data_IF_427207320417
#
_entry.id   IF_427207320417
#
_cell.length_a   1.000
_cell.length_b   1.000
_cell.length_c   1.000
_cell.angle_alpha   90.00
_cell.angle_beta   90.00
_cell.angle_gamma   90.00
#
_symmetry.space_group_name_H-M   'P 1'
#
loop_
_entity.id
_entity.type
_entity.pdbx_description
1 polymer ?
#
# COMPACT_ATOMS: atom_id res chain seq x y z
N UNK A 1 12.61 -35.62 17.45
CA UNK A 1 11.38 -35.69 17.88
C UNK A 1 11.05 -33.93 18.24
N UNK A 2 10.09 -33.66 17.04
CA UNK A 2 9.68 -32.05 17.35
C UNK A 2 9.06 -31.95 18.72
N UNK A 3 9.05 -30.81 19.73
CA UNK A 3 8.27 -30.85 20.88
C UNK A 3 6.83 -30.82 20.76
N UNK A 4 5.94 -31.05 20.83
CA UNK A 4 4.81 -30.68 21.05
C UNK A 4 4.45 -29.41 21.82
N UNK A 5 3.99 -28.52 20.69
CA UNK A 5 4.43 -26.85 21.01
C UNK A 5 2.65 -26.62 21.58
N UNK A 6 2.20 -25.67 22.16
CA UNK A 6 0.86 -25.76 22.91
C UNK A 6 0.05 -24.62 21.03
N UNK A 7 -0.66 -24.66 20.75
CA UNK A 7 -1.06 -23.55 19.49
C UNK A 7 -2.39 -23.29 19.74
N UNK A 8 -3.34 -22.41 18.99
CA UNK A 8 -4.54 -21.83 19.47
C UNK A 8 -5.27 -21.47 18.06
N UNK A 9 -6.19 -21.45 17.73
CA UNK A 9 -6.76 -21.05 16.70
C UNK A 9 -7.30 -19.42 16.96
N UNK A 10 -6.87 -18.86 16.02
CA UNK A 10 -6.75 -17.49 15.90
C UNK A 10 -7.69 -17.15 14.60
N UNK A 11 -8.66 -16.95 15.17
CA UNK A 11 -9.90 -16.23 13.84
C UNK A 11 -10.01 -14.76 13.13
N UNK A 12 -9.32 -14.47 12.13
CA UNK A 12 -9.43 -13.21 11.57
C UNK A 12 -10.85 -12.90 10.67
N UNK A 13 -11.33 -11.82 10.60
CA UNK A 13 -12.31 -11.53 9.80
C UNK A 13 -12.50 -10.34 8.79
N UNK A 14 -13.00 -10.58 7.51
CA UNK A 14 -12.62 -9.71 6.39
C UNK A 14 -14.28 -9.26 5.98
N UNK A 15 -14.13 -8.02 5.30
CA UNK A 15 -15.38 -7.83 4.65
C UNK A 15 -15.84 -9.17 3.39
N UNK A 16 -14.69 -10.02 2.69
CA UNK A 16 -14.67 -10.76 2.26
C UNK A 16 -13.49 -11.19 1.72
N UNK A 17 -13.15 -12.75 1.36
CA UNK A 17 -12.21 -13.19 1.05
C UNK A 17 -11.96 -13.33 -0.74
N UNK A 18 -12.68 -12.84 -1.55
CA UNK A 18 -12.66 -12.31 -2.86
C UNK A 18 -11.56 -11.58 -3.24
N UNK A 19 -10.76 -12.30 -3.70
CA UNK A 19 -9.20 -12.15 -4.45
C UNK A 19 -9.38 -12.21 -5.69
N UNK A 20 -7.80 -11.38 -6.11
CA UNK A 20 -7.62 -11.24 -7.44
C UNK A 20 -7.26 -12.92 -7.92
N UNK A 21 -6.78 -14.07 -7.28
CA UNK A 21 -6.47 -15.48 -7.48
C UNK A 21 -8.22 -15.75 -8.20
N UNK A 22 -9.17 -15.55 -6.92
CA UNK A 22 -10.54 -15.93 -7.66
C UNK A 22 -11.18 -15.58 -8.88
N UNK A 23 -10.75 -14.07 -9.16
CA UNK A 23 -11.13 -13.48 -10.64
C UNK A 23 -9.95 -14.94 -11.73
N UNK A 24 -8.75 -14.61 -11.33
CA UNK A 24 -7.91 -15.49 -12.16
C UNK A 24 -8.54 -17.10 -12.80
N UNK A 25 -8.93 -18.14 -11.06
CA UNK A 25 -9.24 -19.20 -11.23
C UNK A 25 -11.16 -19.11 -12.07
N UNK A 26 -11.41 -17.49 -12.35
CA UNK A 26 -12.94 -17.75 -12.78
C UNK A 26 -13.01 -17.47 -14.37
N UNK A 27 -11.67 -17.12 -14.89
CA UNK A 27 -11.14 -16.85 -15.81
C UNK A 27 -10.50 -17.66 -16.77
N UNK A 28 -9.68 -18.52 -15.57
CA UNK A 28 -9.14 -19.63 -16.41
C UNK A 28 -9.85 -20.84 -16.39
N UNK A 29 -10.91 -21.08 -15.58
CA UNK A 29 -11.54 -22.88 -15.31
C UNK A 29 -12.56 -22.47 -16.00
N UNK A 30 -13.34 -21.10 -16.16
CA UNK A 30 -15.03 -20.79 -15.91
C UNK A 30 -15.05 -20.51 -17.77
N UNK A 31 -15.92 -19.50 -17.75
CA UNK A 31 -16.34 -18.65 -18.79
C UNK A 31 -16.95 -17.53 -18.54
N UNK A 32 -16.96 -16.27 -19.83
CA UNK A 32 -16.92 -15.12 -19.86
C UNK A 32 -18.48 -14.52 -18.80
N UNK A 33 -19.06 -15.92 -18.68
CA UNK A 33 -20.24 -15.24 -18.00
C UNK A 33 -20.04 -15.61 -16.27
N UNK A 34 -19.10 -16.44 -16.41
CA UNK A 34 -19.12 -16.95 -15.13
C UNK A 34 -17.96 -15.42 -14.02
N UNK A 35 -17.23 -14.73 -15.19
CA UNK A 35 -16.65 -13.57 -14.54
C UNK A 35 -17.14 -12.72 -14.41
N UNK A 36 -18.48 -12.38 -15.43
CA UNK A 36 -19.09 -11.15 -15.00
C UNK A 36 -20.16 -11.34 -14.04
N UNK A 37 -20.64 -12.80 -13.68
CA UNK A 37 -21.31 -12.64 -12.68
C UNK A 37 -20.36 -12.50 -11.33
N UNK A 38 -19.14 -12.75 -10.87
CA UNK A 38 -18.50 -12.33 -10.02
C UNK A 38 -17.99 -10.96 -10.18
N UNK A 39 -17.78 -10.47 -11.31
CA UNK A 39 -17.79 -8.71 -11.08
C UNK A 39 -18.91 -7.98 -11.05
N UNK A 40 -20.29 -9.03 -10.97
CA UNK A 40 -21.19 -7.50 -10.75
C UNK A 40 -21.82 -8.43 -9.15
N UNK A 41 -21.56 -9.66 -8.81
CA UNK A 41 -21.30 -9.70 -7.26
C UNK A 41 -20.53 -8.74 -6.41
N UNK A 42 -19.40 -8.60 -7.00
CA UNK A 42 -18.23 -7.82 -5.89
C UNK A 42 -18.41 -6.72 -6.36
N UNK A 43 -19.08 -6.48 -7.45
CA UNK A 43 -19.37 -4.68 -7.29
C UNK A 43 -21.11 -4.48 -6.33
N UNK A 44 -21.75 -5.43 -6.12
CA UNK A 44 -22.83 -5.43 -5.66
C UNK A 44 -22.49 -5.29 -3.70
N UNK A 45 -21.69 -6.27 -3.82
CA UNK A 45 -20.94 -6.42 -2.38
C UNK A 45 -19.94 -4.93 -1.71
N UNK A 46 -18.94 -4.57 -2.55
CA UNK A 46 -18.04 -3.90 -2.12
C UNK A 46 -17.95 -2.41 -2.95
N UNK A 47 -18.86 -1.96 -3.90
CA UNK A 47 -18.53 -1.22 -4.82
C UNK A 47 -19.97 -0.52 -5.08
N UNK A 48 -20.93 -0.61 -4.38
CA UNK A 48 -22.27 0.01 -4.99
C UNK A 48 -22.22 1.31 -5.55
N UNK A 49 -21.43 2.10 -5.05
CA UNK A 49 -21.40 3.48 -5.86
C UNK A 49 -21.01 3.62 -7.36
N UNK A 50 -20.62 2.20 -7.93
CA UNK A 50 -20.62 2.09 -9.15
C UNK A 50 -21.65 1.68 -10.49
N UNK A 51 -22.43 0.86 -9.16
CA UNK A 51 -23.65 0.38 -9.97
C UNK A 51 -24.37 1.26 -11.46
N UNK A 52 -24.37 2.59 -11.70
CA UNK A 52 -25.48 3.13 -12.45
C UNK A 52 -24.14 3.72 -13.12
N UNK A 53 -23.17 3.54 -13.16
CA UNK A 53 -21.94 3.65 -14.04
C UNK A 53 -22.38 3.17 -15.72
N UNK A 54 -22.26 4.32 -16.81
CA UNK A 54 -22.46 3.90 -18.37
C UNK A 54 -20.81 2.39 -18.82
N UNK A 55 -19.95 2.44 -17.85
CA UNK A 55 -18.93 1.70 -17.82
C UNK A 55 -18.50 0.68 -16.73
N UNK A 56 -19.16 -0.22 -16.36
CA UNK A 56 -19.33 -0.24 -14.53
C UNK A 56 -17.92 -1.09 -14.28
N UNK A 57 -17.43 -2.26 -15.44
CA UNK A 57 -16.26 -2.80 -14.95
C UNK A 57 -15.31 -2.33 -15.15
N UNK A 58 -14.89 -0.94 -15.94
CA UNK A 58 -13.62 0.01 -16.01
C UNK A 58 -14.07 0.93 -14.54
N UNK A 59 -14.86 1.25 -14.17
CA UNK A 59 -14.80 1.81 -13.01
C UNK A 59 -14.89 0.42 -11.96
N UNK A 60 -15.03 -0.16 -11.85
CA UNK A 60 -15.08 -1.65 -11.16
C UNK A 60 -13.09 -1.80 -11.17
N UNK A 61 -12.57 -1.72 -12.06
CA UNK A 61 -11.07 -2.24 -12.52
C UNK A 61 -10.39 -0.55 -11.54
N UNK A 62 -10.95 0.34 -11.79
CA UNK A 62 -10.33 2.10 -11.25
C UNK A 62 -10.48 2.03 -9.97
N UNK A 63 -11.53 1.48 -9.25
CA UNK A 63 -11.62 1.31 -7.89
C UNK A 63 -10.76 0.46 -7.27
N UNK A 64 -10.73 -0.53 -7.72
CA UNK A 64 -9.83 -1.58 -6.96
C UNK A 64 -8.75 -1.10 -7.14
N UNK A 65 -8.04 -0.45 -8.09
CA UNK A 65 -6.86 -0.03 -8.04
C UNK A 65 -6.09 1.15 -7.06
N UNK A 66 -7.32 2.24 -7.16
CA UNK A 66 -7.67 3.31 -5.78
C UNK A 66 -7.31 2.29 -4.83
N UNK A 67 -8.39 1.61 -4.13
CA UNK A 67 -8.48 1.10 -2.89
C UNK A 67 -7.16 0.27 -2.52
N UNK A 68 -6.28 -0.56 -3.58
CA UNK A 68 -4.42 -0.73 -3.38
C UNK A 68 -4.01 -0.13 -3.24
N UNK A 69 -3.67 1.12 -4.29
CA UNK A 69 -3.28 2.21 -4.07
C UNK A 69 -2.84 2.42 -2.39
N UNK A 70 -4.58 2.94 -1.75
CA UNK A 70 -4.34 3.72 -0.35
C UNK A 70 -3.72 2.53 0.46
N UNK A 71 -4.00 1.12 -0.05
CA UNK A 71 -3.90 0.29 1.16
C UNK A 71 -2.12 -0.25 0.96
N UNK A 72 -1.63 -0.32 0.26
CA UNK A 72 -0.06 -0.35 0.06
C UNK A 72 0.70 0.96 0.61
N UNK A 73 0.19 2.23 0.50
CA UNK A 73 0.89 3.54 1.24
C UNK A 73 0.55 3.24 2.71
N UNK A 74 -0.80 2.79 3.27
CA UNK A 74 -0.67 2.51 4.82
C UNK A 74 -0.07 1.51 5.00
N UNK A 75 0.45 0.56 4.40
CA UNK A 75 1.59 -0.59 4.96
C UNK A 75 3.23 -0.16 4.77
N UNK A 76 3.15 1.26 3.66
CA UNK A 76 4.46 1.53 3.83
C UNK A 76 4.32 2.86 4.68
N UNK A 77 3.42 3.47 5.30
CA UNK A 77 3.10 4.52 6.27
C UNK A 77 3.81 3.70 7.85
N UNK A 78 3.59 2.57 7.75
CA UNK A 78 3.82 2.00 9.52
C UNK A 78 4.92 0.86 9.12
N UNK A 79 5.63 0.79 8.05
CA UNK A 79 6.57 -0.05 8.50
C UNK A 79 5.89 -1.55 7.95
N UNK A 80 5.02 -2.05 7.56
CA UNK A 80 4.24 -3.39 7.61
C UNK A 80 4.72 -3.82 6.44
N UNK A 81 4.85 -5.05 6.52
CA UNK A 81 5.61 -6.38 5.44
C UNK A 81 4.61 -7.48 5.28
N UNK A 82 4.38 -7.64 4.28
CA UNK A 82 3.19 -8.78 3.72
C UNK A 82 4.09 -10.17 3.94
N UNK A 83 5.05 -10.13 3.35
CA UNK A 83 6.03 -10.77 2.82
C UNK A 83 5.74 -11.81 1.69
N UNK A 84 4.19 -12.47 1.58
CA UNK A 84 3.85 -13.00 0.14
C UNK A 84 2.51 -12.21 -0.31
N UNK A 85 2.72 -11.61 -1.73
CA UNK A 85 1.79 -10.80 -1.79
C UNK A 85 1.65 -11.33 -3.54
N UNK A 86 1.08 -12.60 -3.61
CA UNK A 86 0.61 -13.31 -4.75
C UNK A 86 -0.98 -13.06 -4.95
N UNK A 87 -1.40 -13.73 -5.75
CA UNK A 87 -2.98 -12.83 -6.41
C UNK A 87 -3.96 -13.59 -5.68
N UNK A 88 -3.56 -14.82 -4.27
CA UNK A 88 -4.54 -15.26 -3.77
C UNK A 88 -4.33 -14.30 -2.33
N UNK A 89 -3.85 -13.20 -2.07
CA UNK A 89 -3.32 -12.65 -0.70
C UNK A 89 -4.02 -11.56 -0.78
N UNK A 90 -3.94 -11.08 -2.74
CA UNK A 90 -4.58 -9.64 -2.69
C UNK A 90 -6.16 -9.19 -2.68
N UNK A 91 -7.03 -9.01 -1.41
CA UNK A 91 -8.42 -8.83 -1.70
C UNK A 91 -8.96 -7.51 -2.09
N UNK A 92 -9.96 -8.45 -3.39
CA UNK A 92 -10.55 -6.97 -3.85
C UNK A 92 -11.00 -5.78 -2.83
N UNK A 93 -11.70 -6.09 -1.75
CA UNK A 93 -12.32 -5.27 -0.66
C UNK A 93 -11.04 -4.06 -0.49
N UNK A 94 -9.90 -4.24 -0.70
CA UNK A 94 -8.94 -3.15 -0.16
C UNK A 94 -8.40 -3.69 1.27
N UNK A 95 -8.63 -4.58 1.71
CA UNK A 95 -8.16 -5.25 3.12
C UNK A 95 -6.84 -6.42 2.92
N UNK A 96 -6.55 -5.79 4.43
CA UNK A 96 -4.94 -6.91 4.59
C UNK A 96 -5.48 -8.27 4.85
N UNK A 97 -5.32 -9.53 4.18
CA UNK A 97 -5.76 -11.09 4.71
C UNK A 97 -4.04 -11.72 4.39
N UNK A 98 -4.77 -12.85 5.03
CA UNK A 98 -3.51 -13.64 5.19
C UNK A 98 -1.62 -13.43 5.83
N UNK A 99 -2.34 -13.10 7.36
CA UNK A 99 -1.30 -12.73 8.06
C UNK A 99 -0.04 -14.09 8.02
N UNK A 100 0.41 -14.52 7.25
CA UNK A 100 1.68 -15.26 7.24
C UNK A 100 3.09 -14.95 7.60
N UNK A 101 4.06 -14.51 6.86
CA UNK A 101 5.42 -14.55 7.57
C UNK A 101 5.41 -12.82 7.27
N UNK A 102 4.34 -12.17 7.51
CA UNK A 102 3.90 -10.49 7.73
C UNK A 102 4.93 -10.22 9.18
N UNK A 103 5.22 -8.69 9.15
CA UNK A 103 5.62 -8.49 10.38
C UNK A 103 5.74 -6.72 10.01
N UNK A 104 6.06 -5.95 11.29
CA UNK A 104 6.59 -4.67 11.29
C UNK A 104 8.16 -4.74 11.18
N UNK A 105 8.47 -3.48 10.22
CA UNK A 105 9.90 -3.51 10.41
C UNK A 105 10.33 -2.76 11.65
N UNK A 106 11.34 -3.26 12.42
CA UNK A 106 12.21 -2.87 13.20
C UNK A 106 12.76 -1.62 12.48
N UNK A 107 14.55 -1.45 12.73
CA UNK A 107 15.51 -0.71 11.83
C UNK A 107 14.99 -0.34 10.36
N UNK A 108 15.41 0.65 9.79
CA UNK A 108 14.39 1.18 8.48
C UNK A 108 15.49 0.66 7.21
N UNK A 109 14.53 -0.24 6.81
CA UNK A 109 15.61 -0.94 5.91
C UNK A 109 14.76 -1.15 4.46
N UNK A 110 14.55 -0.17 3.73
CA UNK A 110 13.80 -0.67 2.11
C UNK A 110 14.06 -2.30 1.59
N UNK A 111 14.81 -3.39 1.98
CA UNK A 111 15.54 -4.35 1.71
C UNK A 111 15.08 -5.36 2.33
N UNK A 112 14.51 -4.98 3.73
CA UNK A 112 13.87 -5.77 4.86
C UNK A 112 12.91 -7.05 4.33
N UNK A 113 13.18 -8.24 4.51
CA UNK A 113 12.42 -9.21 3.79
C UNK A 113 11.83 -9.88 5.29
N UNK A 114 10.89 -10.38 5.47
CA UNK A 114 10.32 -11.39 6.52
C UNK A 114 10.12 -12.60 6.07
N UNK A 115 9.34 -12.83 4.84
CA UNK A 115 9.10 -14.38 4.57
C UNK A 115 10.80 -15.44 4.26
N UNK A 116 10.91 -16.72 4.92
CA UNK A 116 12.03 -17.51 4.67
C UNK A 116 12.28 -17.85 3.62
N UNK A 117 11.15 -18.07 1.94
CA UNK A 117 11.15 -18.30 1.60
C UNK A 117 11.29 -17.51 -0.05
N UNK A 118 11.26 -16.29 0.44
CA UNK A 118 11.67 -14.88 -0.35
C UNK A 118 13.29 -14.84 -0.44
N UNK A 119 13.83 -15.77 -1.21
CA UNK A 119 15.60 -15.57 -1.48
C UNK A 119 15.83 -14.65 -2.35
N UNK A 120 14.75 -13.83 -2.84
CA UNK A 120 15.34 -12.60 -4.07
C UNK A 120 14.76 -11.37 -3.38
N UNK A 121 13.72 -11.50 -2.30
CA UNK A 121 13.53 -9.61 -1.62
C UNK A 121 12.37 -9.33 -2.69
N UNK A 122 11.79 -10.33 -3.83
CA UNK A 122 10.70 -10.40 -4.02
C UNK A 122 9.36 -9.39 -3.31
N UNK A 123 9.33 -9.62 -2.57
CA UNK A 123 8.43 -9.15 -1.53
C UNK A 123 8.98 -8.27 -0.12
N UNK A 124 9.94 -7.71 -0.76
CA UNK A 124 10.35 -6.65 0.30
C UNK A 124 9.64 -5.64 0.70
N UNK A 125 9.95 -4.89 1.50
CA UNK A 125 9.11 -3.77 2.01
C UNK A 125 9.29 -3.08 0.38
N UNK A 126 10.62 -1.76 0.20
CA UNK A 126 10.92 -1.27 -1.10
C UNK A 126 9.39 -1.92 -2.38
N UNK A 127 9.47 -3.37 -2.81
CA UNK A 127 8.54 -3.96 -3.89
C UNK A 127 7.59 -3.77 -3.52
N UNK A 128 7.13 -3.76 -2.67
CA UNK A 128 5.45 -3.78 -2.51
C UNK A 128 4.82 -3.21 -2.97
N UNK A 129 4.79 -2.02 -3.66
CA UNK A 129 4.36 -1.12 -4.95
C UNK A 129 3.95 -1.58 -6.32
N UNK A 130 5.27 -2.49 -6.46
CA UNK A 130 5.43 -3.03 -7.90
C UNK A 130 4.84 -4.27 -7.58
N UNK A 131 4.95 -5.27 -6.69
CA UNK A 131 4.39 -6.24 -6.76
C UNK A 131 2.43 -6.28 -6.85
N UNK A 132 1.78 -4.70 -6.27
CA UNK A 132 0.20 -4.37 -6.40
C UNK A 132 0.30 -4.24 -7.73
N UNK A 133 1.30 -3.47 -8.56
CA UNK A 133 0.82 -3.35 -10.02
C UNK A 133 0.97 -4.84 -10.58
N UNK A 134 1.92 -5.54 -10.33
CA UNK A 134 1.66 -7.10 -10.82
C UNK A 134 0.74 -7.60 -10.63
N UNK A 135 -0.31 -7.40 -9.53
CA UNK A 135 -1.49 -8.49 -9.19
C UNK A 135 -2.51 -7.50 -9.75
N UNK A 136 -2.25 -6.42 -9.82
CA UNK A 136 -3.82 -5.15 -10.30
C UNK A 136 -3.75 -5.88 -11.80
N UNK A 137 -2.71 -5.88 -12.70
CA UNK A 137 -2.25 -6.16 -13.86
C UNK A 137 -2.87 -7.98 -14.18
N UNK A 138 -2.62 -8.62 -13.06
CA UNK A 138 -2.97 -10.36 -13.68
C UNK A 138 -5.07 -10.04 -13.56
N UNK A 139 -5.41 -9.24 -12.25
CA UNK A 139 -6.69 -8.89 -11.81
C UNK A 139 -7.43 -8.05 -13.07
N UNK A 140 -6.26 -7.31 -14.04
CA UNK A 140 -7.12 -6.81 -15.44
C UNK A 140 -7.33 -7.49 -16.43
N UNK A 141 -6.04 -8.17 -16.60
CA UNK A 141 -6.63 -9.42 -17.66
C UNK A 141 -7.65 -10.16 -17.68
N UNK A 142 -8.16 -10.22 -16.36
CA UNK A 142 -9.45 -11.19 -16.10
C UNK A 142 -10.69 -10.82 -16.77
N UNK A 143 -10.56 -9.00 -16.77
CA UNK A 143 -11.50 -8.39 -17.24
C UNK A 143 -11.90 -8.38 -18.55
N UNK A 144 -10.86 -8.44 -19.51
CA UNK A 144 -10.89 -7.47 -20.48
C UNK A 144 -11.74 -7.80 -21.67
N UNK A 145 -12.77 -8.78 -21.74
CA UNK A 145 -13.42 -9.02 -22.20
C UNK A 145 -14.95 -8.21 -21.75
N UNK A 146 -14.98 -8.25 -20.87
CA UNK A 146 -15.88 -7.33 -19.78
C UNK A 146 -15.49 -5.49 -20.24
N UNK A 147 -14.45 -5.42 -20.34
CA UNK A 147 -14.38 -3.51 -20.58
C UNK A 147 -14.45 -3.35 -22.43
N UNK A 148 -14.51 -4.00 -22.83
CA UNK A 148 -14.29 -3.64 -24.73
C UNK A 148 -14.74 -4.80 -25.60
N UNK A 149 -15.55 -5.12 -26.47
CA UNK A 149 -15.06 -5.69 -27.87
C UNK A 149 -14.30 -5.96 -28.41
N UNK A 150 -13.55 -5.15 -28.80
CA UNK A 150 -12.36 -5.52 -29.37
C UNK A 150 -11.27 -5.27 -28.72
N UNK A 151 -10.40 -6.35 -28.54
CA UNK A 151 -9.32 -6.89 -27.32
C UNK A 151 -8.17 -5.92 -27.34
N UNK A 152 -7.80 -5.21 -28.41
CA UNK A 152 -6.29 -3.81 -28.83
C UNK A 152 -7.44 -2.54 -27.79
N UNK A 153 -8.53 -2.05 -27.61
CA UNK A 153 -9.02 -1.42 -27.13
C UNK A 153 -9.31 -1.72 -25.44
N UNK A 154 -9.62 -2.69 -25.20
CA UNK A 154 -9.60 -3.24 -23.55
C UNK A 154 -8.32 -3.54 -23.48
N UNK A 155 -7.77 -3.99 -23.82
CA UNK A 155 -5.97 -3.87 -23.44
C UNK A 155 -5.80 -2.50 -22.72
N UNK A 156 -5.75 -1.28 -23.73
CA UNK A 156 -5.40 -0.35 -23.88
C UNK A 156 -5.91 0.49 -22.46
N UNK A 157 -7.67 0.25 -21.86
CA UNK A 157 -8.43 0.43 -21.05
C UNK A 157 -8.03 -0.13 -19.61
N UNK A 158 -7.62 -1.30 -19.82
CA UNK A 158 -6.55 -1.91 -18.98
C UNK A 158 -5.42 -1.21 -18.37
N UNK A 159 -4.50 -1.40 -19.54
CA UNK A 159 -3.12 -0.63 -19.01
C UNK A 159 -3.36 0.88 -18.87
N UNK A 160 -4.23 1.53 -18.88
CA UNK A 160 -4.26 3.01 -18.60
C UNK A 160 -5.01 3.22 -16.96
N UNK A 161 -5.84 1.97 -16.96
CA UNK A 161 -6.32 2.32 -15.43
C UNK A 161 -5.20 1.62 -14.48
N UNK A 162 -4.95 0.80 -14.99
CA UNK A 162 -3.82 0.00 -13.86
C UNK A 162 -2.29 1.36 -13.86
N UNK A 163 -2.02 1.96 -14.84
CA UNK A 163 -0.78 2.91 -14.96
C UNK A 163 -1.36 4.15 -13.60
N UNK A 164 -2.58 4.66 -13.22
CA UNK A 164 -3.23 4.91 -12.17
C UNK A 164 -2.75 4.74 -11.02
N UNK A 165 -2.28 3.46 -10.61
CA UNK A 165 -1.93 3.49 -9.31
C UNK A 165 -0.72 3.99 -8.57
N UNK A 166 0.10 4.09 -9.48
CA UNK A 166 1.68 5.05 -8.90
C UNK A 166 1.48 6.75 -8.65
N UNK A 167 0.78 7.18 -9.32
CA UNK A 167 0.11 8.52 -9.19
C UNK A 167 -0.77 8.15 -7.69
N UNK A 168 -1.89 7.54 -7.54
CA UNK A 168 -2.63 7.04 -6.40
C UNK A 168 -1.69 6.82 -5.31
N UNK A 169 -0.83 6.08 -5.14
CA UNK A 169 -0.19 4.99 -4.23
C UNK A 169 1.02 6.92 -3.93
N UNK A 170 1.61 7.35 -4.60
CA UNK A 170 2.57 8.10 -4.27
C UNK A 170 2.01 9.59 -3.55
N UNK A 171 0.76 10.02 -3.74
CA UNK A 171 -0.24 10.86 -3.47
C UNK A 171 -0.47 10.90 -1.86
N UNK A 172 -1.17 9.17 -1.53
CA UNK A 172 -1.52 8.83 -0.28
C UNK A 172 -0.59 8.70 0.55
N UNK A 173 1.30 8.29 0.19
CA UNK A 173 2.26 8.32 0.77
C UNK A 173 2.76 9.69 1.27
N UNK A 174 3.12 10.34 0.10
CA UNK A 174 3.39 11.15 0.40
C UNK A 174 2.41 12.59 1.99
N UNK A 175 1.31 12.14 1.27
CA UNK A 175 -0.10 12.89 2.26
C UNK A 175 0.31 12.31 3.83
N UNK A 176 0.46 10.90 4.10
CA UNK A 176 0.42 10.34 4.98
C UNK A 176 1.69 10.44 5.79
N UNK A 177 3.06 10.74 4.60
CA UNK A 177 4.49 10.90 5.29
C UNK A 177 4.68 12.41 6.18
N UNK A 178 3.73 12.90 5.03
CA UNK A 178 3.97 14.78 5.89
C UNK A 178 2.52 15.12 7.15
N UNK A 179 1.99 13.93 7.23
CA UNK A 179 1.12 13.77 8.71
C UNK A 179 1.96 13.41 9.96
N UNK A 180 2.43 12.59 9.44
CA UNK A 180 3.88 11.95 10.37
C UNK A 180 4.96 12.97 11.17
N UNK A 181 5.36 13.81 9.46
CA UNK A 181 6.24 14.72 10.54
C UNK A 181 5.16 16.39 10.05
N UNK A 182 3.67 16.33 10.49
CA UNK A 182 3.22 17.50 11.34
C UNK A 182 3.11 18.72 9.89
N UNK A 183 3.21 18.37 9.07
CA UNK A 183 3.25 19.13 7.74
C UNK A 183 1.69 19.23 7.35
N UNK A 184 1.08 20.20 8.11
CA UNK A 184 -0.25 20.63 7.44
C UNK A 184 -0.61 20.74 5.52
N UNK A 185 0.27 21.89 4.91
CA UNK A 185 0.07 21.76 3.68
C UNK A 185 0.96 21.66 2.96
N UNK A 186 0.81 21.68 1.39
CA UNK A 186 1.88 20.92 0.80
C UNK A 186 3.06 22.12 0.12
N UNK A 187 4.67 21.68 0.12
CA UNK A 187 5.55 22.41 -0.31
C UNK A 187 6.45 21.30 -1.40
N UNK A 188 6.72 22.07 -2.19
CA UNK A 188 7.24 21.28 -3.27
C UNK A 188 8.81 20.59 -2.67
N UNK A 189 9.46 20.98 -1.68
CA UNK A 189 10.81 20.23 -0.85
C UNK A 189 9.99 19.10 -0.04
N UNK A 190 8.78 18.98 0.24
CA UNK A 190 8.16 18.02 0.87
C UNK A 190 9.06 16.58 0.96
N UNK A 191 8.97 16.33 -0.31
CA UNK A 191 8.90 15.19 -1.06
C UNK A 191 11.15 14.59 -0.19
N UNK A 192 11.42 16.10 -0.68
CA UNK A 192 13.13 15.73 -0.23
C UNK A 192 13.07 15.49 0.54
N UNK A 193 12.77 16.47 1.71
CA UNK A 193 13.24 16.42 2.92
C UNK A 193 12.59 15.16 3.62
N UNK A 194 11.35 14.05 3.29
CA UNK A 194 11.26 12.90 3.77
C UNK A 194 11.76 11.86 3.30
N UNK A 195 12.50 12.02 1.88
CA UNK A 195 13.56 11.06 1.54
C UNK A 195 14.93 10.96 2.10
N UNK A 196 15.17 12.73 2.82
CA UNK A 196 16.42 12.68 3.46
C UNK A 196 16.54 11.97 4.56
N UNK A 197 15.18 12.19 5.28
CA UNK A 197 15.10 11.48 6.64
C UNK A 197 15.18 9.87 6.62
N UNK A 198 14.36 9.07 5.67
CA UNK A 198 14.32 7.74 5.43
C UNK A 198 16.23 7.55 5.16
N UNK A 199 17.01 8.05 4.40
CA UNK A 199 18.18 7.98 4.11
C UNK A 199 19.07 8.00 5.02
N UNK A 200 18.41 8.61 6.06
CA UNK A 200 19.63 9.08 7.52
C UNK A 200 18.85 8.02 8.30
N UNK A 201 17.40 7.28 8.06
CA UNK A 201 17.52 6.72 9.12
C UNK A 201 17.71 5.00 8.58
N UNK A 202 18.31 4.97 7.31
CA UNK A 202 18.65 3.69 6.95
C UNK A 202 20.15 3.64 7.00
N UNK A 203 20.66 4.68 7.00
CA UNK A 203 22.12 4.70 7.11
C UNK A 203 22.31 4.48 8.64
N UNK A 204 22.20 5.00 9.67
CA UNK A 204 21.98 4.68 11.47
C UNK A 204 21.45 3.39 11.49
N UNK A 205 20.65 2.68 11.11
CA UNK A 205 20.00 1.47 11.56
C UNK A 205 18.58 2.39 12.49
N UNK A 206 18.03 4.02 12.40
CA UNK A 206 16.86 3.86 13.16
C UNK A 206 15.80 2.84 13.16
N UNK A 207 15.50 2.91 14.48
CA UNK A 207 14.06 2.18 14.38
C UNK A 207 12.70 3.31 13.38
N UNK A 208 11.83 2.37 12.59
CA UNK A 208 10.60 3.04 12.34
C UNK A 208 10.10 3.71 12.71
N UNK A 209 9.18 3.29 13.71
CA UNK A 209 8.56 3.78 14.30
C UNK A 209 8.79 4.12 15.85
N UNK A 210 9.73 4.04 16.62
CA UNK A 210 10.50 4.79 17.06
C UNK A 210 10.93 6.33 16.29
N UNK A 211 11.38 5.95 15.80
CA UNK A 211 11.57 7.59 14.91
C UNK A 211 10.65 8.71 14.54
N UNK A 212 9.60 8.05 14.44
CA UNK A 212 8.75 8.84 14.07
C UNK A 212 8.06 9.52 15.61
N UNK A 213 7.59 8.53 15.96
CA UNK A 213 7.15 8.56 17.81
C UNK A 213 8.35 9.69 18.45
N UNK A 214 9.77 9.57 18.55
CA UNK A 214 10.68 10.69 19.00
C UNK A 214 10.35 12.10 18.82
N UNK A 215 10.35 12.21 16.78
CA UNK A 215 9.94 13.46 16.03
C UNK A 215 8.55 13.89 16.95
N UNK A 216 7.57 13.39 17.56
CA UNK A 216 6.22 13.63 17.76
C UNK A 216 6.49 14.41 19.09
N UNK A 217 7.67 13.60 20.28
CA UNK A 217 7.61 13.96 21.15
C UNK A 217 8.85 15.12 21.57
N UNK A 218 8.96 15.54 20.27
CA UNK A 218 10.24 16.39 20.46
C UNK A 218 12.01 15.85 20.96
N UNK A 219 12.10 14.63 20.66
CA UNK A 219 13.24 14.09 21.25
C UNK A 219 14.18 14.09 19.99
N UNK A 220 15.35 13.79 20.13
CA UNK A 220 16.79 13.97 19.07
C UNK A 220 16.68 12.47 19.22
N UNK A 221 17.00 12.32 17.23
CA UNK A 221 17.04 10.32 17.49
C UNK A 221 18.39 10.44 17.50
N UNK A 222 19.48 11.30 17.09
CA UNK A 222 20.88 10.65 16.96
C UNK A 222 21.81 12.36 16.88
N UNK A 223 22.92 12.14 17.15
CA UNK A 223 23.62 13.18 17.35
C UNK A 223 24.88 13.74 16.02
N UNK A 224 24.15 13.12 15.09
CA UNK A 224 24.83 13.21 13.55
C UNK A 224 24.79 14.80 13.03
N UNK A 225 25.85 14.83 12.41
CA UNK A 225 25.68 16.40 11.52
C UNK A 225 24.65 15.96 10.12
N UNK A 226 24.10 14.98 9.96
CA UNK A 226 23.19 15.07 8.70
C UNK A 226 21.92 14.90 9.80
N UNK A 227 21.33 14.33 10.77
CA UNK A 227 20.73 14.73 11.33
C UNK A 227 19.99 16.27 12.25
N UNK A 228 21.23 16.81 12.66
CA UNK A 228 21.03 17.86 12.94
C UNK A 228 20.83 19.11 11.52
N UNK A 229 21.29 18.68 10.65
CA UNK A 229 20.73 19.62 9.04
C UNK A 229 19.28 19.15 8.88
N UNK A 230 19.51 17.88 8.78
CA UNK A 230 17.88 17.97 8.11
C UNK A 230 16.89 18.38 9.52
N UNK A 231 16.89 18.30 10.59
CA UNK A 231 16.34 18.33 11.79
C UNK A 231 16.17 20.42 11.72
N UNK A 232 16.86 20.58 11.33
CA UNK A 232 16.83 22.32 11.07
C UNK A 232 16.10 22.93 10.17
N UNK A 233 16.24 22.24 8.75
CA UNK A 233 15.65 22.39 7.53
C UNK A 233 13.87 21.54 8.16
N UNK A 234 13.28 20.74 8.80
CA UNK A 234 12.26 20.03 8.99
C UNK A 234 11.49 21.37 10.00
N UNK A 235 12.44 21.78 11.30
CA UNK A 235 12.33 22.90 12.18
C UNK A 235 11.81 24.44 10.94
N UNK A 236 12.54 24.70 10.09
CA UNK A 236 12.05 25.53 9.21
C UNK A 236 11.09 25.71 8.32
N UNK A 237 11.09 24.46 7.87
CA UNK A 237 9.91 23.78 7.37
C UNK A 237 7.92 24.17 7.89
N UNK A 238 8.28 23.73 9.64
CA UNK A 238 6.99 24.02 10.30
C UNK A 238 6.79 25.00 10.92
N UNK A 239 8.24 25.78 11.16
CA UNK A 239 7.63 27.41 11.35
C UNK A 239 6.79 28.29 9.87
N UNK A 240 6.94 27.65 8.71
CA UNK A 240 6.14 28.26 7.85
C UNK A 240 4.88 28.08 7.39
N UNK A 241 4.14 27.04 8.20
CA UNK A 241 2.86 26.65 8.50
C UNK A 241 2.14 27.60 9.47
N UNK A 242 2.69 28.20 10.27
CA UNK A 242 1.69 29.26 10.99
C UNK A 242 1.19 28.05 12.29
N UNK A 243 1.48 27.24 12.46
CA UNK A 243 0.73 26.20 13.17
C UNK A 243 0.94 26.44 15.09
N UNK A 244 0.55 26.38 16.16
CA UNK A 244 0.83 25.76 17.27
C UNK A 244 1.22 24.46 17.58
N UNK A 245 2.21 24.33 18.49
CA UNK A 245 2.66 23.54 18.68
C UNK A 245 1.89 22.09 19.12
N UNK A 246 0.47 22.31 19.58
CA UNK A 246 -0.23 21.08 20.09
C UNK A 246 -0.92 20.97 18.54
N UNK A 247 -1.56 22.03 17.68
CA UNK A 247 -2.12 21.88 16.38
C UNK A 247 -0.88 20.51 15.72
N UNK A 248 0.06 20.75 15.74
CA UNK A 248 1.54 19.88 14.79
C UNK A 248 1.28 18.31 15.75
N UNK A 249 1.44 18.67 16.89
CA UNK A 249 1.00 17.17 18.35
C UNK A 249 0.04 16.47 17.51
N UNK A 250 -1.26 17.27 17.18
CA UNK A 250 -2.33 16.51 17.06
C UNK A 250 -2.80 16.11 15.44
N UNK A 251 -1.79 16.16 14.82
CA UNK A 251 -1.84 15.77 13.09
C UNK A 251 -0.46 14.27 13.24
N UNK A 252 0.14 14.79 13.95
CA UNK A 252 1.15 13.59 14.10
C UNK A 252 0.86 12.28 14.85
#
# INVERSE_FOLDING_TARGET
REKILKVAILTRVASSHIRVGTFEYAANFGTEENVRQLADYTIDRHYKEIEKDDFPYLSFLKEVVKRQASLIAKWQLVGFIHGVMNTDNMALSGETIDYGPCAFMDAYNPDTVFSSIDTYGRYAYKNQPKIAVWNLSRFAETLLQLLHEKNDKAIKLAQDAVAEFYELYHNNWISGMRKKLGIFNEEAEDEALIEELLNIMHKNNEDYTNTFIKLTFGNTLNDSAEYKEWHNKWQARLQRQNKTKDELFELM
#
